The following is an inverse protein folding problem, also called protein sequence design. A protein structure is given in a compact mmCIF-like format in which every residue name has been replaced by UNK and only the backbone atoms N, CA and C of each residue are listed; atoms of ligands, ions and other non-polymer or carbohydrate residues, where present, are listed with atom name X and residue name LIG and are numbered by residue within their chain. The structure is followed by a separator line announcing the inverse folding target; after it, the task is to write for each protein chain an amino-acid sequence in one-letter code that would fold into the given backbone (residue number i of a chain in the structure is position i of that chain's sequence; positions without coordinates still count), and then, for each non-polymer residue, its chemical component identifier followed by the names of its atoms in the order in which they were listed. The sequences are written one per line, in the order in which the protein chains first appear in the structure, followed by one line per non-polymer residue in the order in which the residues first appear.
data_IF_714403787091
#
_entry.id   IF_714403787091
#
_cell.length_a   1.000
_cell.length_b   1.000
_cell.length_c   1.000
_cell.angle_alpha   90.00
_cell.angle_beta   90.00
_cell.angle_gamma   90.00
#
_symmetry.space_group_name_H-M   'P 1'
#
loop_
_entity.id
_entity.type
_entity.pdbx_description
1 polymer ?
#
# COMPACT_ATOMS: atom_id res chain seq x y z
N UNK A 1 -5.95 7.62 6.82
CA UNK A 1 -6.35 6.37 5.97
C UNK A 1 -6.97 7.07 4.27
N UNK A 2 -6.87 6.49 3.19
CA UNK A 2 -6.87 6.96 1.93
C UNK A 2 -7.30 5.36 1.08
N UNK A 3 -7.90 5.59 0.46
CA UNK A 3 -8.27 4.79 -0.90
C UNK A 3 -7.08 4.78 -2.29
N UNK A 4 -6.14 4.49 -2.56
CA UNK A 4 -5.63 4.45 -3.49
C UNK A 4 -5.50 2.68 -4.91
N UNK A 5 -5.15 3.31 -5.60
CA UNK A 5 -5.23 2.17 -6.55
C UNK A 5 -3.83 1.53 -6.56
N UNK A 6 -3.65 0.17 -6.36
CA UNK A 6 -2.60 -0.73 -6.71
C UNK A 6 -2.03 -0.13 -8.31
N UNK A 7 -0.99 -0.18 -8.73
CA UNK A 7 0.19 0.49 -9.86
C UNK A 7 0.82 -0.94 -10.68
N UNK A 8 1.52 -1.30 -9.82
CA UNK A 8 2.56 -2.10 -9.77
C UNK A 8 3.39 -2.56 -8.73
N UNK A 9 3.88 -4.01 -8.62
CA UNK A 9 5.27 -3.98 -7.64
C UNK A 9 6.33 -3.60 -7.77
N UNK A 10 6.93 -2.78 -6.53
CA UNK A 10 8.13 -2.10 -6.50
C UNK A 10 9.46 -3.10 -6.30
N UNK A 11 10.60 -3.32 -6.84
CA UNK A 11 10.94 -4.71 -6.95
C UNK A 11 12.77 -3.83 -6.64
N UNK A 12 13.17 -4.07 -5.44
CA UNK A 12 14.47 -2.92 -4.60
C UNK A 12 15.29 -4.61 -4.49
N UNK A 13 16.52 -4.59 -4.88
CA UNK A 13 17.67 -5.48 -4.36
C UNK A 13 19.00 -5.15 -3.48
N UNK A 14 18.61 -3.72 -3.29
CA UNK A 14 19.12 -3.20 -2.04
C UNK A 14 18.49 -2.67 -0.67
N UNK A 15 18.06 -3.68 0.35
CA UNK A 15 17.31 -2.84 1.06
C UNK A 15 17.68 -2.87 2.18
N UNK A 16 17.92 -2.03 3.51
CA UNK A 16 17.92 -2.27 4.86
C UNK A 16 17.45 -3.52 5.64
N UNK A 17 18.15 -4.29 6.78
CA UNK A 17 17.69 -5.38 6.96
C UNK A 17 16.56 -5.31 7.30
N UNK A 18 15.73 -4.00 7.80
CA UNK A 18 14.55 -3.96 8.45
C UNK A 18 13.24 -4.06 7.45
N UNK A 19 13.75 -3.61 6.41
CA UNK A 19 12.84 -3.53 4.53
C UNK A 19 12.80 -4.92 4.35
N UNK A 20 13.64 -6.09 4.61
CA UNK A 20 13.58 -7.49 3.84
C UNK A 20 12.48 -7.65 4.32
N UNK A 21 12.07 -8.71 3.20
CA UNK A 21 11.04 -9.35 2.89
C UNK A 21 10.12 -8.80 3.01
N UNK A 22 9.84 -7.20 2.78
CA UNK A 22 8.79 -7.17 2.65
C UNK A 22 8.29 -6.81 1.53
N UNK A 23 6.77 -6.67 0.95
CA UNK A 23 6.80 -6.33 -0.76
C UNK A 23 5.97 -4.86 -0.38
N UNK A 24 6.38 -4.23 -1.44
CA UNK A 24 6.67 -2.86 -1.68
C UNK A 24 5.57 -2.91 -3.38
N UNK A 25 4.45 -1.77 -2.66
CA UNK A 25 3.77 -1.47 -4.27
C UNK A 25 3.99 -0.05 -4.32
N UNK A 26 3.90 0.12 -5.75
CA UNK A 26 3.94 1.96 -6.15
C UNK A 26 1.98 2.06 -6.28
N UNK A 27 1.47 2.62 -5.63
CA UNK A 27 -0.03 3.01 -5.61
C UNK A 27 -0.33 4.54 -6.11
N UNK A 28 -1.07 4.73 -6.73
CA UNK A 28 -1.85 5.73 -7.24
C UNK A 28 -2.52 6.52 -5.86
N UNK A 29 -2.59 7.61 -6.11
CA UNK A 29 -3.36 8.61 -5.24
C UNK A 29 -3.71 9.76 -5.70
N UNK A 30 -4.76 9.80 -6.42
CA UNK A 30 -5.34 11.05 -7.73
C UNK A 30 -3.98 10.90 -8.77
N UNK A 31 -3.17 11.66 -8.46
CA UNK A 31 -2.30 11.93 -9.47
C UNK A 31 -1.00 12.22 -9.12
N UNK A 32 -1.33 11.54 -7.91
CA UNK A 32 0.65 10.95 -7.67
C UNK A 32 0.67 9.61 -7.31
N UNK A 33 1.82 9.27 -7.56
CA UNK A 33 2.55 7.84 -7.08
C UNK A 33 3.07 7.80 -5.84
N UNK A 34 2.88 6.75 -5.09
CA UNK A 34 3.69 6.48 -4.10
C UNK A 34 3.74 5.15 -3.56
N UNK A 35 4.79 5.03 -2.77
CA UNK A 35 5.16 3.35 -2.36
C UNK A 35 4.60 3.33 -0.69
N UNK A 36 3.88 1.90 -1.46
CA UNK A 36 3.40 1.40 0.48
C UNK A 36 3.57 0.38 0.26
N UNK A 37 3.83 -0.23 1.88
CA UNK A 37 3.68 -1.91 1.75
C UNK A 37 2.83 -2.49 2.03
N UNK A 38 2.69 -3.38 1.23
CA UNK A 38 1.67 -4.07 1.11
C UNK A 38 1.97 -5.63 2.51
N UNK A 39 0.82 -5.38 3.20
CA UNK A 39 0.69 -6.66 4.28
C UNK A 39 -0.56 -7.56 3.96
N UNK A 40 -1.10 -7.37 2.63
CA UNK A 40 -2.23 -8.58 2.58
C UNK A 40 -2.17 -8.96 1.02
N UNK A 41 -0.93 -8.82 0.21
CA UNK A 41 -0.52 -9.55 -0.94
C UNK A 41 -1.76 -9.09 -1.93
N UNK A 42 -1.78 -7.10 -2.61
CA UNK A 42 -2.70 -6.82 -3.35
C UNK A 42 -1.83 -7.04 -4.35
N UNK A 43 -2.81 -6.60 -5.50
CA UNK A 43 -2.48 -6.68 -7.04
C UNK A 43 -2.77 -5.56 -7.85
N UNK A 44 -1.72 -5.38 -9.10
CA UNK A 44 -1.81 -4.45 -9.64
C UNK A 44 -3.62 -4.21 -10.22
N UNK A 45 -3.85 -3.37 -10.13
CA UNK A 45 -5.51 -2.96 -10.20
C UNK A 45 -6.53 -3.09 -9.12
N UNK A 46 -6.00 -3.67 -8.41
CA UNK A 46 -6.83 -3.45 -6.89
C UNK A 46 -7.13 -1.98 -6.41
N UNK A 47 -7.98 -2.11 -5.78
CA UNK A 47 -8.43 -0.54 -5.27
C UNK A 47 -7.88 -1.34 -3.68
N UNK A 48 -7.17 -0.17 -3.05
CA UNK A 48 -6.67 -0.66 -1.65
C UNK A 48 -6.84 0.37 -0.53
N UNK A 49 -6.89 0.01 0.87
CA UNK A 49 -7.07 0.99 2.09
C UNK A 49 -5.65 1.09 2.40
N UNK A 50 -5.10 2.38 2.81
CA UNK A 50 -3.92 2.51 3.35
C UNK A 50 -4.06 3.16 4.34
N UNK A 51 -3.20 2.85 5.03
CA UNK A 51 -2.87 3.93 6.51
C UNK A 51 -1.56 4.73 6.62
N UNK A 52 -1.45 5.38 7.68
CA UNK A 52 -0.12 6.27 7.14
C UNK A 52 0.51 6.63 8.69
N UNK A 53 1.74 7.16 8.40
CA UNK A 53 2.73 7.67 9.60
C UNK A 53 2.46 6.19 10.79
N UNK A 54 2.47 6.07 12.29
CA UNK A 54 2.53 5.22 13.55
C UNK A 54 1.32 4.19 12.39
N UNK A 55 0.51 4.49 11.90
CA UNK A 55 -0.82 3.74 12.17
C UNK A 55 0.07 2.10 11.23
N UNK A 56 0.82 3.03 9.84
CA UNK A 56 0.98 2.13 8.74
C UNK A 56 2.46 1.06 10.23
N UNK A 57 3.27 1.96 10.56
CA UNK A 57 4.28 0.98 11.23
C UNK A 57 3.61 -0.22 11.56
N UNK A 58 2.78 -0.13 12.39
CA UNK A 58 2.02 -1.09 13.12
C UNK A 58 1.33 -2.22 12.31
N UNK A 59 0.54 -1.38 11.34
CA UNK A 59 -0.27 -2.85 10.35
C UNK A 59 0.91 -3.61 9.56
N UNK A 60 1.77 -2.70 9.40
CA UNK A 60 3.80 -3.74 8.88
C UNK A 60 3.74 -4.53 9.94
N UNK A 61 3.85 -4.97 10.97
CA UNK A 61 3.83 -5.70 12.52
C UNK A 61 5.30 -4.63 13.10
N UNK A 62 5.89 -3.83 12.44
CA UNK A 62 6.62 -3.26 13.88
C UNK A 62 7.00 -1.83 13.68
N UNK A 63 6.95 -1.13 14.70
CA UNK A 63 7.09 -0.08 15.54
C UNK A 63 8.30 0.51 14.61
N UNK A 64 9.59 0.23 14.24
CA UNK A 64 10.87 0.73 13.96
C UNK A 64 10.46 0.35 12.45
N UNK A 65 9.44 -0.28 12.03
CA UNK A 65 10.08 -0.47 10.74
C UNK A 65 9.83 1.31 9.77
N UNK A 66 10.17 1.21 8.95
CA UNK A 66 10.40 2.84 8.49
C UNK A 66 9.60 3.00 7.13
N UNK A 67 8.12 2.85 7.65
CA UNK A 67 6.78 2.64 7.22
C UNK A 67 6.60 3.96 6.99
N UNK A 68 5.93 4.95 5.57
CA UNK A 68 4.89 5.72 6.49
C UNK A 68 3.10 5.45 5.61
N UNK A 69 2.90 4.62 4.71
CA UNK A 69 2.26 4.17 3.93
C UNK A 69 2.18 2.44 4.15
N UNK A 70 1.06 1.80 4.51
CA UNK A 70 0.82 0.45 4.64
C UNK A 70 -0.66 -0.01 4.10
N UNK A 71 -0.79 -0.40 3.21
CA UNK A 71 -1.75 -1.54 2.75
C UNK A 71 -2.68 -2.52 3.61
N UNK A 72 -3.79 -1.83 3.93
CA UNK A 72 -4.72 -2.77 5.23
C UNK A 72 -5.73 -3.48 4.42
N UNK A 73 -6.15 -3.25 3.49
CA UNK A 73 -7.70 -3.82 3.05
C UNK A 73 -7.26 -3.77 1.42
N UNK A 74 -8.29 -4.77 0.89
CA UNK A 74 -8.76 -4.41 -0.71
C UNK A 74 -10.25 -4.54 -0.70
N UNK A 75 -10.54 -3.24 -1.52
CA UNK A 75 -12.01 -2.92 -1.39
C UNK A 75 -12.12 -3.90 -2.79
N UNK A 76 -13.44 -4.53 -2.85
CA UNK A 76 -14.09 -5.03 -3.69
C UNK A 76 -14.71 -4.51 -4.30
N UNK A 77 -15.62 -3.48 -4.19
CA UNK A 77 -16.19 -2.61 -4.64
C UNK A 77 -16.45 -1.26 -5.07
N UNK A 78 -15.48 -0.95 -6.09
CA UNK A 78 -14.98 0.57 -6.24
C UNK A 78 -14.37 0.84 -7.29
N UNK A 79 -14.94 1.82 -7.96
CA UNK A 79 -15.89 2.40 -7.33
C UNK A 79 -16.72 2.10 -7.40
N UNK A 80 -18.27 2.20 -6.57
CA UNK A 80 -19.23 1.46 -6.72
C UNK A 80 -20.34 1.82 -7.00
N UNK A 81 -20.59 -0.03 -8.15
CA UNK A 81 -21.38 0.09 -9.11
C UNK A 81 -22.33 1.19 -9.25
N UNK A 82 -22.26 0.83 -10.74
CA UNK A 82 -23.16 2.46 -11.09
C UNK A 82 -22.64 3.97 -10.93
N UNK A 83 -21.53 4.30 -10.14
CA UNK A 83 -20.95 5.03 -10.20
C UNK A 83 -19.85 5.72 -10.93
N UNK A 84 -19.55 6.60 -11.55
CA UNK A 84 -17.94 6.79 -12.51
C UNK A 84 -17.41 7.82 -11.27
N UNK A 85 -16.52 7.29 -10.97
CA UNK A 85 -15.36 8.31 -10.44
C UNK A 85 -14.38 9.29 -11.10
#
# INVERSE_FOLDING_TARGET
MKICQVERPLVSTNRIAMMEHKHLQVVIDGSSRLVAVDAIGAKPGDWVICVGSSAAREAAGSKGYPSDLTIVGIIDHWPPEGQES
#
